data_IF_526586512127
#
_entry.id   IF_526586512127
#
_cell.length_a   1.000
_cell.length_b   1.000
_cell.length_c   1.000
_cell.angle_alpha   90.00
_cell.angle_beta   90.00
_cell.angle_gamma   90.00
#
_symmetry.space_group_name_H-M   'P 1'
#
loop_
_entity.id
_entity.type
_entity.pdbx_description
1 polymer ?
#
# COMPACT_ATOMS: atom_id res chain seq x y z
N UNK A 1 37.21 42.62 -58.79
CA UNK A 1 38.09 41.37 -58.81
C UNK A 1 39.77 41.92 -58.37
N UNK A 2 39.53 41.38 -56.92
CA UNK A 2 40.91 42.36 -56.37
C UNK A 2 41.90 41.09 -56.17
N UNK A 3 43.04 41.40 -56.17
CA UNK A 3 43.89 41.04 -55.01
C UNK A 3 43.79 39.79 -53.75
N UNK A 4 44.27 38.76 -53.60
CA UNK A 4 45.42 38.43 -52.46
C UNK A 4 45.23 38.67 -51.05
N UNK A 5 44.55 38.01 -50.14
CA UNK A 5 45.15 37.67 -48.73
C UNK A 5 45.22 36.40 -48.15
N UNK A 6 46.27 36.48 -48.06
CA UNK A 6 46.72 35.23 -46.94
C UNK A 6 46.25 34.83 -45.36
N UNK A 7 46.39 33.62 -45.06
CA UNK A 7 46.24 33.26 -43.52
C UNK A 7 46.11 31.96 -43.22
N UNK A 8 47.14 30.64 -43.72
CA UNK A 8 47.46 29.75 -42.44
C UNK A 8 47.18 28.86 -41.75
N UNK A 9 47.05 27.88 -41.48
CA UNK A 9 46.96 26.66 -40.80
C UNK A 9 47.23 25.69 -40.82
N UNK A 10 48.24 24.89 -41.34
CA UNK A 10 48.94 23.97 -40.63
C UNK A 10 48.28 22.41 -40.23
N UNK A 11 48.99 21.79 -41.20
CA UNK A 11 48.40 19.94 -41.30
C UNK A 11 48.72 19.37 -39.93
N UNK A 12 48.14 18.44 -39.15
CA UNK A 12 49.10 17.06 -38.33
C UNK A 12 48.06 15.97 -39.08
N UNK A 13 48.76 15.14 -39.39
CA UNK A 13 48.99 13.65 -40.30
C UNK A 13 48.21 12.96 -38.53
N UNK A 14 47.19 11.98 -38.63
CA UNK A 14 46.93 11.28 -37.46
C UNK A 14 47.28 9.85 -38.16
N UNK A 15 48.47 8.99 -37.35
CA UNK A 15 48.82 7.71 -37.27
C UNK A 15 48.22 6.87 -36.86
N UNK A 16 47.07 5.78 -38.51
CA UNK A 16 46.52 4.50 -37.09
C UNK A 16 47.11 3.84 -36.61
N UNK A 17 46.90 3.84 -35.18
CA UNK A 17 47.11 2.91 -34.03
C UNK A 17 45.53 2.24 -33.85
N UNK A 18 45.65 0.60 -33.65
CA UNK A 18 44.98 -0.12 -33.40
C UNK A 18 45.06 -0.36 -32.25
N UNK A 19 44.02 -0.42 -31.30
CA UNK A 19 44.36 -0.54 -30.06
C UNK A 19 43.30 -1.83 -30.00
N UNK A 20 43.58 -2.69 -29.90
CA UNK A 20 43.20 -4.39 -29.61
C UNK A 20 42.85 -3.84 -27.93
N UNK A 21 41.67 -3.26 -28.17
CA UNK A 21 40.27 -3.68 -26.67
C UNK A 21 40.60 -5.22 -26.19
N UNK A 22 40.93 -6.01 -25.98
CA UNK A 22 40.63 -7.90 -25.23
C UNK A 22 39.90 -7.23 -24.62
N UNK A 23 37.90 -7.35 -24.72
CA UNK A 23 37.49 -7.17 -23.84
C UNK A 23 37.03 -8.68 -22.92
N UNK A 24 37.73 -8.63 -22.12
CA UNK A 24 37.52 -9.37 -20.97
C UNK A 24 36.24 -9.24 -20.52
N UNK A 25 35.11 -10.30 -20.96
CA UNK A 25 34.22 -10.10 -20.39
C UNK A 25 34.22 -11.40 -19.24
N UNK A 26 34.66 -10.46 -18.44
CA UNK A 26 34.31 -11.73 -17.02
C UNK A 26 32.92 -11.55 -16.75
N UNK A 27 32.48 -12.54 -17.45
CA UNK A 27 30.97 -13.32 -17.02
C UNK A 27 31.10 -13.97 -15.61
N UNK A 28 30.80 -13.03 -14.90
CA UNK A 28 31.17 -12.86 -13.29
C UNK A 28 29.86 -13.42 -13.33
N UNK A 29 30.07 -15.23 -12.52
CA UNK A 29 29.19 -16.06 -12.71
C UNK A 29 28.31 -15.64 -11.46
N UNK A 30 26.84 -15.29 -12.38
CA UNK A 30 26.14 -14.95 -11.09
C UNK A 30 25.92 -15.92 -10.11
N UNK A 31 25.95 -15.62 -8.69
CA UNK A 31 26.36 -17.06 -7.68
C UNK A 31 25.00 -17.39 -7.76
N UNK A 32 25.42 -18.84 -7.96
CA UNK A 32 23.97 -19.45 -7.69
C UNK A 32 23.16 -19.35 -7.03
N UNK A 33 22.06 -18.58 -6.86
CA UNK A 33 21.02 -19.06 -5.11
C UNK A 33 20.66 -20.06 -4.74
N UNK A 34 21.31 -20.24 -4.13
CA UNK A 34 21.05 -21.68 -3.10
C UNK A 34 19.87 -21.49 -2.87
N UNK A 35 19.00 -22.48 -2.14
CA UNK A 35 17.64 -22.81 -1.11
C UNK A 35 18.52 -21.86 0.15
N UNK A 36 19.30 -22.97 0.87
CA UNK A 36 19.72 -22.20 1.90
C UNK A 36 20.73 -20.89 1.95
N UNK A 37 21.09 -20.10 0.81
CA UNK A 37 20.94 -18.79 1.23
C UNK A 37 19.76 -17.79 0.63
N UNK A 38 19.02 -18.57 0.32
CA UNK A 38 17.57 -17.98 -0.03
C UNK A 38 16.98 -18.08 1.32
N UNK A 39 16.57 -18.96 1.96
CA UNK A 39 15.94 -19.25 3.34
C UNK A 39 16.70 -18.53 4.30
N UNK A 40 17.83 -18.25 4.62
CA UNK A 40 18.77 -17.30 5.17
C UNK A 40 18.49 -15.92 5.32
N UNK A 41 18.50 -15.52 3.74
CA UNK A 41 18.41 -13.85 3.05
C UNK A 41 17.39 -13.84 3.98
N UNK A 42 16.06 -14.47 3.40
CA UNK A 42 14.48 -14.22 3.60
C UNK A 42 14.59 -13.88 5.39
N UNK A 43 14.64 -15.30 6.01
CA UNK A 43 14.94 -15.08 7.95
C UNK A 43 15.95 -13.85 8.19
N UNK A 44 16.83 -13.14 7.69
CA UNK A 44 17.63 -12.19 8.40
C UNK A 44 16.56 -10.96 7.66
N UNK A 45 15.92 -10.58 6.42
CA UNK A 45 14.95 -9.38 6.05
C UNK A 45 14.18 -9.63 6.80
N UNK A 46 13.06 -10.66 7.49
CA UNK A 46 12.01 -10.96 7.75
C UNK A 46 12.68 -10.30 9.65
N UNK A 47 13.62 -10.77 10.26
CA UNK A 47 14.01 -10.15 11.44
C UNK A 47 14.51 -9.05 11.40
N UNK A 48 14.85 -8.39 10.18
CA UNK A 48 14.86 -6.84 9.99
C UNK A 48 13.71 -6.08 10.31
N UNK A 49 12.75 -6.58 9.65
CA UNK A 49 11.71 -5.92 9.23
C UNK A 49 10.83 -5.99 9.89
N UNK A 50 10.62 -7.27 11.01
CA UNK A 50 9.66 -7.16 12.25
C UNK A 50 10.65 -6.27 13.46
N UNK A 51 11.66 -6.59 13.83
CA UNK A 51 12.62 -5.58 15.12
C UNK A 51 12.81 -4.41 14.70
N UNK A 52 13.07 -3.95 13.27
CA UNK A 52 13.76 -2.91 13.52
C UNK A 52 12.73 -1.76 12.56
N UNK A 53 11.98 -2.09 11.21
CA UNK A 53 11.29 -1.52 10.85
C UNK A 53 9.65 -0.91 11.52
N UNK A 54 9.44 -2.20 11.69
CA UNK A 54 7.87 -2.56 12.22
C UNK A 54 7.01 -1.15 13.08
N UNK A 55 6.09 -0.99 13.29
CA UNK A 55 5.21 -0.27 14.26
C UNK A 55 4.36 -0.63 14.46
N UNK A 56 4.24 -1.26 15.85
CA UNK A 56 3.26 -2.25 15.95
C UNK A 56 3.13 -3.15 15.44
N UNK A 57 3.77 -4.29 14.55
CA UNK A 57 3.37 -5.03 13.47
C UNK A 57 3.44 -4.76 12.31
N UNK A 58 2.63 -2.74 12.02
CA UNK A 58 3.00 -2.34 10.82
C UNK A 58 3.65 -1.58 10.07
N UNK A 59 4.10 -1.17 8.79
CA UNK A 59 4.64 -1.18 8.12
C UNK A 59 4.70 0.19 6.80
N UNK A 60 5.14 1.37 6.63
CA UNK A 60 5.01 2.39 5.68
C UNK A 60 5.08 1.70 4.24
N UNK A 61 5.53 2.88 3.53
CA UNK A 61 5.79 2.45 1.90
C UNK A 61 7.44 3.01 1.43
N UNK A 62 7.56 3.71 2.37
CA UNK A 62 9.28 3.74 2.05
C UNK A 62 10.15 4.48 3.69
N UNK A 63 11.12 3.96 3.67
CA UNK A 63 12.16 4.68 4.96
C UNK A 63 13.59 5.00 4.54
N UNK A 64 14.09 6.03 5.48
CA UNK A 64 15.53 5.98 5.29
C UNK A 64 15.40 5.06 5.53
N UNK A 65 17.44 4.96 5.04
CA UNK A 65 18.20 3.68 5.62
C UNK A 65 18.57 4.06 7.35
N UNK A 66 18.08 4.86 7.51
CA UNK A 66 18.54 4.96 9.46
C UNK A 66 17.10 5.13 9.72
N UNK A 67 15.84 4.56 9.01
CA UNK A 67 14.70 4.74 9.93
C UNK A 67 13.92 6.10 9.83
N UNK A 68 14.96 7.34 10.25
CA UNK A 68 14.30 8.60 10.94
C UNK A 68 13.52 9.12 9.91
N UNK A 69 12.68 8.88 8.51
CA UNK A 69 12.69 9.32 7.52
C UNK A 69 11.70 8.02 7.34
N UNK A 70 10.21 8.34 7.53
CA UNK A 70 8.85 7.50 7.08
C UNK A 70 8.48 8.04 6.39
N UNK A 71 8.08 7.22 5.66
CA UNK A 71 6.35 8.24 4.22
C UNK A 71 4.92 7.45 4.04
N UNK A 72 4.14 7.58 4.06
CA UNK A 72 3.06 6.95 2.97
C UNK A 72 3.20 8.42 1.87
N UNK A 73 1.78 8.18 1.84
CA UNK A 73 1.23 9.42 0.65
C UNK A 73 2.08 10.45 1.23
N UNK A 74 2.54 10.77 2.58
CA UNK A 74 3.50 12.28 2.74
C UNK A 74 4.14 11.70 4.16
N UNK A 75 5.08 12.36 5.00
CA UNK A 75 6.15 11.96 5.33
C UNK A 75 5.18 11.92 7.32
N UNK A 76 5.06 10.69 7.85
CA UNK A 76 4.73 10.17 8.66
C UNK A 76 5.17 9.70 10.18
N UNK A 77 4.94 10.26 11.00
CA UNK A 77 6.02 9.87 12.45
C UNK A 77 5.99 8.59 12.91
N UNK A 78 7.04 8.30 14.16
CA UNK A 78 6.94 7.01 14.53
C UNK A 78 6.41 5.86 14.78
N UNK A 79 5.08 6.76 15.43
CA UNK A 79 4.05 6.23 15.36
C UNK A 79 2.72 5.46 14.84
N UNK A 80 2.68 5.88 12.94
CA UNK A 80 2.27 5.29 12.14
C UNK A 80 2.27 4.29 11.20
N UNK A 81 1.57 3.93 11.02
CA UNK A 81 1.47 2.81 9.81
C UNK A 81 0.66 3.43 9.03
N UNK A 82 1.14 2.56 7.26
CA UNK A 82 -0.05 2.97 6.14
C UNK A 82 -0.96 1.32 5.79
N UNK A 83 -2.05 1.86 5.74
CA UNK A 83 -3.24 0.68 5.21
C UNK A 83 -2.82 0.90 3.41
N UNK A 84 -3.22 2.17 2.88
CA UNK A 84 -3.21 2.13 1.79
C UNK A 84 -1.82 1.61 1.11
N UNK A 85 -2.22 0.65 0.46
CA UNK A 85 -0.99 -0.21 -0.64
C UNK A 85 -0.23 1.03 -0.75
N UNK A 86 0.89 0.51 -1.03
CA UNK A 86 1.79 -0.68 -0.87
C UNK A 86 2.19 -1.02 0.63
N UNK A 87 0.90 -0.49 1.47
CA UNK A 87 1.76 -0.43 3.16
C UNK A 87 1.35 -1.86 4.01
N UNK A 88 1.29 -1.61 5.22
CA UNK A 88 0.93 -2.86 5.83
C UNK A 88 -0.01 -3.77 5.25
N UNK A 89 -1.01 -4.23 4.51
CA UNK A 89 -1.92 -5.38 4.00
C UNK A 89 -0.49 -5.98 3.12
N UNK A 90 0.38 -4.94 2.30
CA UNK A 90 1.01 -5.65 1.27
C UNK A 90 2.44 -6.33 1.58
N UNK A 91 2.79 -5.92 2.83
CA UNK A 91 3.86 -6.62 3.86
C UNK A 91 3.54 -7.64 4.30
N UNK A 92 2.05 -7.63 4.67
CA UNK A 92 1.50 -9.01 5.47
C UNK A 92 1.14 -10.28 4.58
N UNK A 93 0.73 -10.11 3.37
CA UNK A 93 0.42 -10.68 2.75
C UNK A 93 1.71 -11.58 1.81
N UNK A 94 2.63 -10.17 1.49
CA UNK A 94 4.29 -11.07 1.18
C UNK A 94 4.70 -11.99 2.60
N UNK A 95 4.59 -11.68 3.81
CA UNK A 95 4.92 -12.73 5.15
C UNK A 95 3.90 -13.99 4.78
N UNK A 96 2.51 -13.75 4.80
CA UNK A 96 1.21 -15.10 4.41
C UNK A 96 2.25 -15.83 3.40
N UNK A 97 2.47 -15.61 2.26
CA UNK A 97 2.70 -16.27 0.77
C UNK A 97 3.79 -16.73 1.41
N UNK A 98 5.64 -16.04 1.46
CA UNK A 98 6.61 -16.87 1.97
C UNK A 98 5.92 -17.49 2.81
N UNK A 99 5.48 -17.96 4.41
CA UNK A 99 5.13 -19.14 4.63
C UNK A 99 3.99 -19.79 4.32
N UNK A 100 3.22 -19.57 2.90
CA UNK A 100 2.82 -20.45 2.34
C UNK A 100 3.26 -21.17 1.70
N UNK A 101 4.50 -20.96 1.32
CA UNK A 101 5.53 -22.00 0.29
C UNK A 101 6.87 -22.57 0.80
N UNK A 102 6.55 -22.32 2.25
CA UNK A 102 8.22 -22.55 3.21
C UNK A 102 7.30 -23.38 4.26
N UNK A 103 6.53 -23.14 4.79
CA UNK A 103 6.51 -23.84 6.40
C UNK A 103 7.12 -22.86 7.30
N UNK A 104 7.71 -22.31 7.40
CA UNK A 104 8.66 -21.49 8.42
C UNK A 104 7.77 -20.67 9.18
N UNK A 105 7.90 -21.17 10.92
CA UNK A 105 6.49 -20.25 11.27
C UNK A 105 6.69 -18.87 11.65
N UNK A 106 8.37 -18.08 11.68
CA UNK A 106 8.58 -17.11 11.74
C UNK A 106 7.72 -15.83 10.77
N UNK A 107 7.68 -16.78 9.25
CA UNK A 107 6.79 -15.62 8.50
C UNK A 107 5.34 -15.88 9.26
N UNK A 108 4.87 -16.72 9.12
CA UNK A 108 3.39 -16.74 9.76
C UNK A 108 3.16 -15.54 11.08
N UNK A 109 4.15 -15.64 12.24
CA UNK A 109 4.20 -14.85 12.89
C UNK A 109 4.64 -13.34 12.74
N UNK A 110 5.22 -13.06 11.40
CA UNK A 110 5.03 -11.61 10.81
C UNK A 110 4.03 -11.14 10.35
N UNK A 111 3.27 -12.05 9.57
CA UNK A 111 1.74 -12.25 9.25
C UNK A 111 0.84 -11.59 10.12
N UNK A 112 0.67 -12.42 10.86
CA UNK A 112 -0.14 -12.14 12.33
C UNK A 112 0.08 -10.54 13.00
N UNK A 113 1.10 -10.28 13.13
CA UNK A 113 1.74 -9.11 13.61
C UNK A 113 1.00 -7.89 12.73
N UNK A 114 1.42 -8.17 11.42
CA UNK A 114 0.17 -7.25 10.23
C UNK A 114 -1.13 -7.06 10.55
N UNK A 115 -1.59 -8.45 10.70
CA UNK A 115 -2.96 -8.19 10.52
C UNK A 115 -3.42 -7.89 12.06
N UNK A 116 -2.54 -8.25 13.64
CA UNK A 116 -3.33 -7.25 14.66
C UNK A 116 -3.09 -6.14 14.32
N UNK A 117 -1.81 -5.56 13.89
CA UNK A 117 -2.08 -3.87 13.08
C UNK A 117 -3.03 -3.48 12.39
N UNK A 118 -3.47 -4.23 11.79
CA UNK A 118 -5.45 -3.76 10.98
C UNK A 118 -5.96 -3.76 12.14
N UNK A 119 -6.28 -4.96 13.19
CA UNK A 119 -7.57 -5.38 13.55
C UNK A 119 -7.06 -4.09 15.09
N UNK A 120 -6.28 -3.37 15.59
CA UNK A 120 -6.16 -2.28 16.64
C UNK A 120 -6.62 -1.20 15.58
N UNK A 121 -6.57 -0.51 14.17
CA UNK A 121 -6.68 0.06 13.38
C UNK A 121 -7.95 0.24 12.61
N UNK A 122 -8.87 -0.62 13.47
CA UNK A 122 -10.17 -0.72 12.16
C UNK A 122 -10.92 0.06 13.03
N UNK A 123 -11.66 0.85 12.39
CA UNK A 123 -13.03 2.11 12.47
C UNK A 123 -14.05 1.14 12.68
N UNK A 124 -14.55 1.87 13.82
CA UNK A 124 -16.58 1.66 13.70
C UNK A 124 -17.75 1.73 13.10
N UNK A 125 -16.94 2.68 11.90
CA UNK A 125 -17.97 2.24 10.47
C UNK A 125 -17.31 0.89 9.56
N UNK A 126 -16.65 0.17 10.06
CA UNK A 126 -16.20 -0.93 9.19
C UNK A 126 -14.63 -1.32 8.55
N UNK A 127 -14.35 -0.58 8.15
CA UNK A 127 -12.82 -0.65 7.30
C UNK A 127 -11.80 0.51 7.86
N UNK A 128 -11.08 1.07 7.38
CA UNK A 128 -9.77 2.31 7.27
C UNK A 128 -9.62 3.20 7.25
N UNK A 129 -9.20 4.10 7.50
CA UNK A 129 -8.67 5.19 6.73
C UNK A 129 -6.98 4.64 5.66
N UNK A 130 -6.55 5.64 5.89
CA UNK A 130 -5.55 5.51 4.46
C UNK A 130 -4.06 5.06 5.73
N UNK A 131 -4.25 5.42 7.23
CA UNK A 131 -2.89 5.03 7.95
C UNK A 131 -3.59 4.68 9.58
N UNK A 132 -2.92 4.24 10.17
CA UNK A 132 -3.34 3.60 11.40
C UNK A 132 -1.99 4.67 12.20
N UNK A 133 -2.33 5.55 13.72
CA UNK A 133 -1.59 6.03 14.39
C UNK A 133 -1.90 5.33 15.87
N UNK A 134 -1.06 4.70 16.34
CA UNK A 134 -0.98 4.41 17.49
C UNK A 134 -0.47 4.83 18.53
N UNK A 135 0.13 6.68 18.36
CA UNK A 135 -0.05 7.43 19.34
C UNK A 135 -1.27 8.10 19.67
N UNK A 136 -1.88 8.80 18.90
CA UNK A 136 -2.97 9.61 18.42
C UNK A 136 -4.46 9.15 18.35
N UNK A 137 -4.58 8.30 19.55
CA UNK A 137 -5.77 7.59 19.35
C UNK A 137 -7.27 7.93 18.94
N UNK A 138 -7.12 9.25 20.26
CA UNK A 138 -8.05 9.82 19.98
C UNK A 138 -8.50 10.73 18.64
N UNK A 139 -7.96 10.90 17.71
CA UNK A 139 -8.41 11.38 16.26
C UNK A 139 -9.18 10.90 15.35
N UNK A 140 -9.57 9.24 16.11
CA UNK A 140 -10.15 8.00 15.02
C UNK A 140 -11.01 7.69 16.19
N UNK A 141 -12.36 6.94 15.66
CA UNK A 141 -13.39 5.93 16.26
C UNK A 141 -12.34 4.69 15.93
N UNK A 142 -11.54 4.29 16.27
CA UNK A 142 -10.91 2.85 16.26
C UNK A 142 -11.70 2.10 17.11
N UNK A 143 -12.19 0.60 17.03
CA UNK A 143 -13.03 -0.19 17.56
C UNK A 143 -11.87 -0.31 19.05
N UNK A 144 -10.69 -0.62 18.93
CA UNK A 144 -9.84 -0.80 19.85
C UNK A 144 -9.14 0.41 20.39
N UNK A 145 -9.36 1.09 21.89
CA UNK A 145 -8.99 1.88 22.79
C UNK A 145 -8.71 3.51 21.68
N UNK A 146 -9.64 3.22 20.75
CA UNK A 146 -9.91 5.01 20.05
C UNK A 146 -11.10 5.40 20.40
N UNK A 147 -11.28 6.75 20.11
CA UNK A 147 -12.31 7.45 20.40
C UNK A 147 -12.10 8.83 20.76
N UNK A 148 -12.94 10.13 20.79
CA UNK A 148 -12.54 11.17 21.58
C UNK A 148 -14.16 12.34 20.41
N UNK A 149 -14.10 13.33 21.07
CA UNK A 149 -15.35 14.14 21.12
C UNK A 149 -15.09 14.62 19.06
N UNK A 150 -14.24 14.80 18.56
CA UNK A 150 -14.21 15.15 17.09
C UNK A 150 -13.22 13.76 16.34
N UNK A 151 -13.11 12.77 16.69
CA UNK A 151 -12.87 11.24 16.15
C UNK A 151 -13.57 11.16 15.06
N UNK A 152 -12.31 10.99 13.80
CA UNK A 152 -12.86 10.47 12.89
C UNK A 152 -13.58 9.08 12.40
N UNK A 153 -14.80 8.81 11.86
CA UNK A 153 -14.84 7.69 12.13
C UNK A 153 -15.16 7.26 10.43
N UNK A 154 -14.51 8.26 9.55
CA UNK A 154 -14.99 7.20 7.99
C UNK A 154 -13.95 6.58 7.91
N UNK A 155 -14.81 5.58 7.01
CA UNK A 155 -13.84 4.52 6.45
C UNK A 155 -13.69 4.57 4.43
N UNK A 156 -12.68 4.46 4.13
CA UNK A 156 -12.08 5.28 2.56
C UNK A 156 -12.10 3.53 2.18
N UNK A 157 -12.34 3.54 0.92
CA UNK A 157 -12.35 2.63 -0.37
C UNK A 157 -11.70 2.85 -1.44
N UNK A 158 -11.18 4.58 -0.95
CA UNK A 158 -9.78 4.36 -2.26
C UNK A 158 -8.53 4.25 -1.88
N UNK A 159 -8.11 4.47 -3.00
CA UNK A 159 -6.85 3.73 -3.36
C UNK A 159 -6.71 2.11 -3.01
N UNK A 160 -7.81 1.43 -3.01
CA UNK A 160 -7.82 -0.23 -2.34
C UNK A 160 -7.38 -0.14 -1.00
N UNK A 161 -7.78 1.00 -0.41
CA UNK A 161 -7.29 0.90 1.17
C UNK A 161 -7.94 0.03 1.80
N UNK A 162 -9.23 -0.29 2.36
CA UNK A 162 -9.81 -1.21 3.09
C UNK A 162 -10.25 -2.81 2.26
N UNK A 163 -10.08 -2.30 0.86
CA UNK A 163 -10.25 -3.76 0.19
C UNK A 163 -9.19 -4.34 -0.01
N UNK A 164 -7.56 -3.96 0.02
CA UNK A 164 -6.48 -4.61 0.29
C UNK A 164 -5.86 -5.07 1.94
N UNK A 165 -6.64 -4.19 2.52
CA UNK A 165 -6.61 -4.54 4.23
C UNK A 165 -7.47 -5.83 4.57
N UNK A 166 -8.82 -5.87 4.00
CA UNK A 166 -9.70 -7.04 4.40
C UNK A 166 -9.83 -8.27 3.86
N UNK A 167 -8.88 -7.73 2.36
CA UNK A 167 -8.17 -9.19 1.70
C UNK A 167 -7.12 -10.00 2.35
N UNK A 168 -6.19 -9.22 2.67
CA UNK A 168 -5.01 -9.52 3.88
C UNK A 168 -5.68 -10.72 4.50
N UNK A 169 -6.64 -9.99 5.28
CA UNK A 169 -7.15 -10.50 6.25
C UNK A 169 -8.04 -11.80 6.27
N UNK A 170 -8.67 -11.89 5.23
CA UNK A 170 -9.66 -12.98 4.58
C UNK A 170 -8.78 -14.35 4.57
N UNK A 171 -7.27 -13.58 3.50
CA UNK A 171 -6.48 -14.91 3.14
C UNK A 171 -6.04 -15.78 4.72
N UNK A 172 -5.38 -14.70 5.59
CA UNK A 172 -4.57 -14.93 7.13
C UNK A 172 -5.71 -15.83 7.62
N UNK A 173 -7.05 -15.27 7.71
CA UNK A 173 -8.58 -16.06 8.47
C UNK A 173 -8.09 -17.11 8.08
N UNK A 174 -8.47 -17.71 6.29
CA UNK A 174 -8.06 -18.59 5.84
C UNK A 174 -7.38 -19.72 6.20
N UNK A 175 -5.99 -19.14 6.29
CA UNK A 175 -4.70 -20.13 6.55
C UNK A 175 -5.03 -20.58 8.14
N UNK A 176 -5.57 -19.23 9.16
CA UNK A 176 -5.50 -19.83 10.33
C UNK A 176 -6.72 -20.60 10.52
N UNK A 177 -7.58 -21.05 9.50
CA UNK A 177 -8.77 -21.87 9.66
C UNK A 177 -9.95 -21.32 10.32
N UNK A 178 -9.95 -20.08 10.61
CA UNK A 178 -10.45 -19.43 10.95
C UNK A 178 -10.61 -19.36 12.74
N UNK A 179 -9.70 -19.50 13.63
CA UNK A 179 -9.52 -20.34 14.87
C UNK A 179 -8.61 -18.82 15.49
N UNK A 180 -8.79 -17.68 15.16
CA UNK A 180 -7.65 -16.82 15.30
C UNK A 180 -8.77 -15.72 15.32
N UNK A 181 -9.60 -15.66 16.95
CA UNK A 181 -11.05 -15.03 17.11
C UNK A 181 -10.72 -13.63 16.89
N UNK A 182 -9.99 -12.69 17.05
CA UNK A 182 -9.57 -11.52 16.52
C UNK A 182 -9.65 -11.18 15.74
N UNK A 183 -9.17 -12.35 14.44
CA UNK A 183 -8.53 -11.43 13.16
C UNK A 183 -9.75 -12.08 12.25
N UNK A 184 -10.81 -13.27 12.51
CA UNK A 184 -11.97 -13.19 12.16
C UNK A 184 -13.01 -12.30 12.22
N UNK A 185 -13.07 -11.92 13.84
CA UNK A 185 -13.71 -11.09 14.15
C UNK A 185 -13.46 -9.76 13.26
N UNK A 186 -12.56 -8.95 13.06
CA UNK A 186 -12.28 -8.14 12.52
C UNK A 186 -12.49 -8.35 11.19
N UNK A 187 -12.23 -9.14 10.52
CA UNK A 187 -12.32 -9.42 8.85
C UNK A 187 -14.16 -9.65 8.50
N UNK A 188 -14.82 -10.62 9.46
CA UNK A 188 -15.97 -10.58 9.44
C UNK A 188 -16.98 -8.95 10.01
N UNK A 189 -16.69 -8.25 10.62
CA UNK A 189 -17.02 -6.75 11.21
C UNK A 189 -16.70 -6.32 8.88
N UNK A 190 -15.50 -6.27 9.14
CA UNK A 190 -15.29 -5.04 7.59
C UNK A 190 -16.43 -5.37 6.61
N UNK A 191 -16.82 -7.20 6.40
CA UNK A 191 -17.57 -7.48 5.38
C UNK A 191 -18.67 -7.13 5.52
N UNK A 192 -19.15 -7.07 6.76
CA UNK A 192 -20.53 -6.78 6.71
C UNK A 192 -20.81 -5.54 6.39
N UNK A 193 -19.83 -4.38 6.75
CA UNK A 193 -19.99 -3.07 6.92
C UNK A 193 -19.91 -2.74 5.47
N UNK A 194 -19.05 -3.55 4.55
CA UNK A 194 -18.91 -3.16 3.08
C UNK A 194 -20.35 -3.77 2.19
N UNK A 195 -20.85 -4.44 3.06
CA UNK A 195 -22.57 -5.08 2.38
C UNK A 195 -23.39 -3.91 2.58
N UNK A 196 -23.01 -3.49 4.10
CA UNK A 196 -24.39 -2.63 4.09
C UNK A 196 -24.10 -0.82 3.29
N UNK A 197 -22.49 -0.58 3.14
CA UNK A 197 -22.00 0.48 2.78
C UNK A 197 -22.75 -0.27 0.87
N UNK A 198 -23.11 -0.52 0.44
CA UNK A 198 -23.34 -0.85 -1.11
C UNK A 198 -24.72 -0.07 -1.29
N UNK A 199 -24.58 0.79 -2.54
CA UNK A 199 -25.83 1.33 -2.96
C UNK A 199 -27.23 0.74 -3.64
N UNK A 200 -27.78 0.71 -3.51
CA UNK A 200 -29.26 -0.04 -4.31
C UNK A 200 -28.66 -0.27 -5.93
N UNK A 201 -27.92 0.47 -6.78
CA UNK A 201 -27.48 -0.05 -7.96
C UNK A 201 -26.24 -1.06 -7.95
N UNK A 202 -26.03 -1.69 -6.80
CA UNK A 202 -24.42 -1.97 -6.26
C UNK A 202 -23.27 -2.01 -6.46
N UNK A 203 -23.14 -0.61 -6.69
CA UNK A 203 -22.32 0.40 -6.58
C UNK A 203 -21.59 0.59 -5.09
N UNK A 204 -20.17 1.14 -4.97
CA UNK A 204 -20.09 1.56 -3.59
C UNK A 204 -19.80 3.06 -3.64
N UNK A 205 -19.75 4.19 -2.16
CA UNK A 205 -19.02 5.68 -2.41
C UNK A 205 -17.38 5.22 -2.26
N UNK A 206 -16.63 6.46 -2.83
CA UNK A 206 -15.46 6.69 -2.48
C UNK A 206 -15.24 6.16 -0.77
N UNK A 207 -15.91 6.59 0.06
CA UNK A 207 -15.67 6.80 1.52
C UNK A 207 -17.33 6.59 2.48
N UNK A 208 -17.15 6.09 3.23
CA UNK A 208 -18.95 5.54 4.20
C UNK A 208 -18.14 6.04 5.20
N UNK A 209 -19.24 6.38 6.24
CA UNK A 209 -19.41 6.43 8.13
C UNK A 209 -20.58 5.55 8.60
N UNK A 210 -21.45 5.34 7.67
CA UNK A 210 -23.10 4.89 7.89
C UNK A 210 -23.18 4.38 6.40
N UNK A 211 -24.37 3.58 6.78
CA UNK A 211 -24.96 2.62 5.12
C UNK A 211 -25.95 3.69 4.83
N UNK A 212 -25.89 3.67 3.24
CA UNK A 212 -26.41 5.06 2.77
C UNK A 212 -28.14 5.01 2.57
N UNK A 213 -28.30 6.26 2.78
CA UNK A 213 -30.02 6.49 2.04
C UNK A 213 -30.89 6.34 0.98
N UNK A 214 -31.18 4.95 0.63
CA UNK A 214 -31.68 4.09 -0.73
C UNK A 214 -32.51 5.77 -1.36
N UNK A 215 -32.85 6.39 -0.79
CA UNK A 215 -33.78 7.45 -1.61
C UNK A 215 -32.81 8.89 -2.41
N UNK A 216 -31.38 8.64 -1.75
CA UNK A 216 -30.42 9.61 -2.24
C UNK A 216 -30.12 8.56 -3.54
N UNK A 217 -30.10 7.38 -3.67
CA UNK A 217 -29.44 6.52 -4.48
C UNK A 217 -30.35 5.88 -5.26
N UNK A 218 -31.43 6.53 -5.97
CA UNK A 218 -32.77 5.63 -6.76
C UNK A 218 -31.62 4.91 -7.43
N UNK A 219 -32.15 3.95 -8.28
CA UNK A 219 -31.73 2.67 -9.37
C UNK A 219 -32.29 3.64 -10.56
N UNK A 220 -31.44 4.18 -11.68
CA UNK A 220 -31.89 4.65 -13.00
C UNK A 220 -31.20 4.54 -13.68
N UNK A 221 -31.54 4.13 -15.03
CA UNK A 221 -30.67 4.05 -16.07
C UNK A 221 -29.76 4.59 -16.94
N UNK A 222 -28.22 4.66 -16.47
CA UNK A 222 -27.53 5.34 -16.98
C UNK A 222 -27.68 6.02 -18.64
N UNK A 223 -27.16 7.51 -18.26
CA UNK A 223 -27.51 8.47 -19.22
C UNK A 223 -26.63 9.09 -19.20
N UNK A 224 -26.49 10.27 -20.70
CA UNK A 224 -25.31 11.60 -20.35
C UNK A 224 -26.50 12.29 -20.77
N UNK A 225 -26.25 13.62 -19.64
CA UNK A 225 -26.94 14.63 -20.03
C UNK A 225 -26.63 15.65 -21.59
N UNK A 226 -28.00 15.73 -22.05
CA UNK A 226 -28.09 16.57 -23.48
C UNK A 226 -27.03 17.63 -23.14
N UNK A 227 -26.40 17.95 -21.98
CA UNK A 227 -25.30 19.35 -21.88
C UNK A 227 -24.97 19.08 -20.89
N UNK A 228 -23.54 19.61 -20.44
CA UNK A 228 -23.06 19.52 -18.83
C UNK A 228 -22.07 20.81 -18.87
N UNK A 229 -22.19 21.50 -17.74
CA UNK A 229 -21.20 23.01 -17.35
C UNK A 229 -19.83 22.61 -17.58
N UNK A 230 -18.96 23.03 -18.37
CA UNK A 230 -17.74 23.20 -18.07
C UNK A 230 -17.18 23.90 -16.56
N UNK A 231 -17.47 24.39 -16.16
CA UNK A 231 -17.35 25.01 -15.22
C UNK A 231 -17.38 24.11 -13.79
N UNK A 232 -15.78 23.72 -12.70
CA UNK A 232 -15.94 22.60 -12.24
C UNK A 232 -17.20 22.82 -10.82
N UNK A 233 -17.70 22.00 -10.34
CA UNK A 233 -18.73 21.91 -8.95
C UNK A 233 -18.24 22.41 -8.23
N UNK A 234 -17.22 22.07 -7.62
CA UNK A 234 -16.16 22.09 -6.77
C UNK A 234 -17.26 21.12 -5.17
N UNK A 235 -17.97 20.02 -5.74
CA UNK A 235 -18.64 19.10 -4.91
C UNK A 235 -17.70 18.37 -4.17
N UNK A 236 -17.62 17.51 -3.17
CA UNK A 236 -17.15 16.83 -3.02
C UNK A 236 -17.98 15.52 -3.23
N UNK A 237 -17.30 14.44 -3.85
CA UNK A 237 -17.19 13.37 -4.34
C UNK A 237 -17.12 11.94 -3.51
N UNK A 238 -16.66 12.15 -2.55
CA UNK A 238 -16.92 10.89 -1.22
C UNK A 238 -17.89 10.07 -1.43
N UNK A 239 -19.32 10.46 -1.69
CA UNK A 239 -20.68 9.49 -1.64
C UNK A 239 -20.63 9.44 -3.06
N UNK A 240 -20.05 9.38 -4.22
CA UNK A 240 -19.83 9.24 -5.50
C UNK A 240 -19.90 7.70 -5.73
N UNK A 241 -20.44 7.30 -6.85
CA UNK A 241 -20.31 5.95 -7.33
C UNK A 241 -18.82 5.36 -7.75
N UNK A 242 -18.01 5.14 -6.77
CA UNK A 242 -17.06 4.90 -7.07
C UNK A 242 -15.91 3.63 -7.72
N UNK A 243 -15.14 3.74 -8.49
CA UNK A 243 -14.37 2.78 -9.38
C UNK A 243 -13.03 3.09 -8.89
N UNK A 244 -12.47 1.82 -8.52
CA UNK A 244 -11.49 2.14 -7.78
C UNK A 244 -10.20 1.97 -8.85
N UNK A 245 -8.81 2.71 -8.76
CA UNK A 245 -8.33 3.18 -10.18
C UNK A 245 -6.64 2.68 -9.68
N UNK A 246 -6.87 2.02 -9.01
CA UNK A 246 -5.60 1.08 -8.72
C UNK A 246 -5.67 -0.53 -9.34
#
# INVERSE_FOLDING_TARGET
MSEMRRILRKSLLFGIGSVFLLSLTDDVPGAEVTEAAARKAMQQATNYFTSQVSTEGGYLWKYSQDLKDREGENRAPASRIWVQPPGTPSVGEAFLRAYQQTGEPYLLAAAKAAAMALVNGQLKSGGWNYYIDFADRKAYQYRVNGGGPKARNTTTLDDNTTQAALHFLILLDQELKFQDEPIHEATMYALNALLKAQYPNGGWPQRFDSPPDPEDYPVIKANYPDSWSREFPKKKYLDYYTFNDN
#
